data_IF_136298577871
#
_entry.id   IF_136298577871
#
_cell.length_a   1.000
_cell.length_b   1.000
_cell.length_c   1.000
_cell.angle_alpha   90.00
_cell.angle_beta   90.00
_cell.angle_gamma   90.00
#
_symmetry.space_group_name_H-M   'P 1'
#
loop_
_entity.id
_entity.type
_entity.pdbx_description
1 polymer ?
#
# COMPACT_ATOMS: atom_id res chain seq x y z
N UNK A 1 -11.77 24.07 32.45
CA UNK A 1 -11.15 25.26 31.41
C UNK A 1 -11.33 24.42 30.11
N UNK A 2 -11.50 24.89 29.21
CA UNK A 2 -11.67 24.41 27.92
C UNK A 2 -10.65 23.72 27.41
N UNK A 3 -10.80 22.42 27.17
CA UNK A 3 -9.46 21.72 26.50
C UNK A 3 -10.05 21.96 24.77
N UNK A 4 -9.79 23.04 24.57
CA UNK A 4 -9.47 23.54 22.99
C UNK A 4 -8.48 22.61 22.53
N UNK A 5 -8.38 21.52 22.14
CA UNK A 5 -7.60 20.28 21.58
C UNK A 5 -7.01 21.34 20.28
N UNK A 6 -5.43 21.00 20.75
CA UNK A 6 -4.45 22.17 19.88
C UNK A 6 -4.72 21.40 18.27
N UNK A 7 -4.57 22.59 17.18
CA UNK A 7 -5.07 22.47 15.90
C UNK A 7 -4.08 21.11 15.28
N UNK A 8 -4.48 20.33 14.29
CA UNK A 8 -3.65 18.92 14.28
C UNK A 8 -2.05 19.16 13.61
N UNK A 9 -2.38 20.47 12.86
CA UNK A 9 -0.85 20.78 12.49
C UNK A 9 0.17 21.07 13.98
N UNK A 10 -0.01 21.48 14.96
CA UNK A 10 0.66 21.33 16.06
C UNK A 10 0.52 20.42 16.61
N UNK A 11 -0.35 19.72 17.12
CA UNK A 11 -0.32 18.22 17.71
C UNK A 11 0.66 17.14 16.92
N UNK A 12 0.93 17.09 15.85
CA UNK A 12 1.95 16.48 14.82
C UNK A 12 1.93 17.12 13.73
N UNK A 13 3.25 17.84 14.38
CA UNK A 13 4.15 19.09 12.93
C UNK A 13 4.57 18.38 12.18
N UNK A 14 5.51 16.82 12.49
CA UNK A 14 6.07 15.65 11.44
C UNK A 14 5.33 15.67 10.97
N UNK A 15 3.80 15.52 10.82
CA UNK A 15 3.08 14.50 9.72
C UNK A 15 2.58 15.60 8.81
N UNK A 16 2.24 16.69 9.64
CA UNK A 16 2.02 18.09 8.34
C UNK A 16 3.14 18.82 7.67
N UNK A 17 4.02 18.54 8.01
CA UNK A 17 5.48 18.78 7.23
C UNK A 17 5.95 17.69 6.34
N UNK A 18 5.55 16.76 6.31
CA UNK A 18 5.69 15.58 5.45
C UNK A 18 4.70 15.13 4.75
N UNK A 19 3.29 15.90 4.50
CA UNK A 19 2.25 15.41 4.36
C UNK A 19 1.80 13.76 4.18
N UNK A 20 2.18 13.24 5.52
CA UNK A 20 1.88 12.09 5.54
C UNK A 20 0.21 11.55 5.54
N UNK A 21 -0.10 11.03 4.88
CA UNK A 21 -1.41 10.14 5.36
C UNK A 21 -1.27 8.37 6.55
N UNK A 22 -1.66 9.16 7.36
CA UNK A 22 -1.38 7.92 8.61
C UNK A 22 -3.15 7.40 9.27
N UNK A 23 -3.10 6.39 8.69
CA UNK A 23 -4.33 6.09 9.53
C UNK A 23 -4.87 5.66 10.61
N UNK A 24 -5.86 6.33 11.10
CA UNK A 24 -6.34 5.90 12.50
C UNK A 24 -6.97 4.76 12.67
N UNK A 25 -6.94 4.13 14.08
CA UNK A 25 -7.45 2.82 14.72
C UNK A 25 -8.95 3.14 15.14
N UNK A 26 -9.76 1.84 15.51
CA UNK A 26 -11.37 1.93 15.54
C UNK A 26 -11.28 3.30 16.32
N UNK A 27 -10.63 3.04 17.44
CA UNK A 27 -10.85 4.33 18.10
C UNK A 27 -10.56 5.77 18.18
N UNK A 28 -10.30 5.53 16.71
CA UNK A 28 -9.56 7.14 16.01
C UNK A 28 -8.17 7.45 16.43
N UNK A 29 -7.57 7.22 16.95
CA UNK A 29 -6.17 7.49 17.84
C UNK A 29 -5.23 7.31 16.23
N UNK A 30 -3.98 7.63 16.58
CA UNK A 30 -3.46 7.83 14.97
C UNK A 30 -2.37 6.76 14.95
N UNK A 31 -2.24 5.89 14.26
CA UNK A 31 -1.31 4.42 14.00
C UNK A 31 0.09 4.77 13.93
N UNK A 32 0.56 5.55 14.75
CA UNK A 32 2.02 6.74 14.38
C UNK A 32 2.99 4.90 14.62
N UNK A 33 3.04 4.62 15.53
CA UNK A 33 4.25 3.13 15.45
C UNK A 33 4.44 2.50 14.56
N UNK A 34 3.34 1.98 13.53
CA UNK A 34 3.15 1.42 12.06
C UNK A 34 3.93 2.52 11.04
N UNK A 35 3.31 4.14 11.28
CA UNK A 35 4.72 4.71 9.94
C UNK A 35 5.73 4.93 10.60
N UNK A 36 6.35 4.97 11.80
CA UNK A 36 7.38 4.70 11.88
C UNK A 36 8.61 3.51 11.77
N UNK A 37 7.83 2.15 11.88
CA UNK A 37 8.17 0.88 11.60
C UNK A 37 8.47 1.27 9.63
N UNK A 38 7.54 1.77 9.10
CA UNK A 38 7.64 1.77 7.83
C UNK A 38 8.71 2.76 7.17
N UNK A 39 8.96 3.93 7.64
CA UNK A 39 9.54 5.05 8.00
C UNK A 39 11.51 4.12 7.86
N UNK A 40 11.44 3.57 9.06
CA UNK A 40 12.93 3.16 9.92
C UNK A 40 13.14 2.16 8.25
N UNK A 41 12.31 1.81 7.76
CA UNK A 41 12.39 0.35 6.66
C UNK A 41 12.72 0.91 5.45
N UNK A 42 12.30 2.23 4.89
CA UNK A 42 12.56 3.11 3.89
C UNK A 42 13.34 3.84 4.27
N UNK A 43 14.47 4.07 4.92
CA UNK A 43 15.66 5.17 5.72
C UNK A 43 16.60 3.71 5.36
N UNK A 44 16.32 2.47 5.50
CA UNK A 44 17.37 1.27 5.74
C UNK A 44 17.66 0.87 4.43
N UNK A 45 16.89 1.26 3.52
CA UNK A 45 17.03 0.72 1.87
C UNK A 45 16.66 1.75 0.63
N UNK A 46 16.63 2.49 1.48
CA UNK A 46 16.74 4.13 0.52
C UNK A 46 18.12 4.21 -0.59
N UNK A 47 19.27 3.35 0.33
CA UNK A 47 20.73 3.49 -0.93
C UNK A 47 20.55 1.92 -1.37
N UNK A 48 19.87 0.79 -1.35
CA UNK A 48 19.85 -0.35 -1.60
C UNK A 48 19.58 -0.27 -3.29
N UNK A 49 19.98 -0.77 -4.03
CA UNK A 49 20.57 -0.47 -5.69
C UNK A 49 19.01 -1.65 -6.22
N UNK A 50 18.30 -0.63 -6.80
CA UNK A 50 16.54 -1.08 -7.26
C UNK A 50 15.52 -0.99 -6.15
N UNK A 51 15.85 -0.43 -5.04
CA UNK A 51 15.21 -0.21 -4.46
C UNK A 51 13.83 1.43 -4.36
N UNK A 52 12.45 1.10 -5.07
CA UNK A 52 11.70 1.75 -5.03
C UNK A 52 11.24 2.08 -3.80
N UNK A 53 10.32 1.87 -2.93
CA UNK A 53 9.65 1.91 -1.92
C UNK A 53 8.46 1.29 -1.37
N UNK A 54 7.88 1.54 -0.27
CA UNK A 54 7.52 0.18 0.67
C UNK A 54 5.85 0.81 0.59
N UNK A 55 4.47 0.01 0.75
CA UNK A 55 3.31 0.45 1.05
C UNK A 55 2.87 -0.10 2.47
N UNK A 56 2.86 0.13 3.10
CA UNK A 56 2.45 -0.23 4.17
C UNK A 56 0.68 -0.67 4.28
N UNK A 57 0.29 -2.33 4.85
CA UNK A 57 -0.84 -3.10 4.02
C UNK A 57 -1.49 -2.94 5.32
N UNK A 58 -2.65 -3.74 5.42
CA UNK A 58 -3.09 -4.49 6.15
C UNK A 58 -4.22 -4.28 7.06
N UNK A 59 -4.27 -4.70 8.20
CA UNK A 59 -5.82 -4.34 9.08
C UNK A 59 -5.05 -2.98 10.05
N UNK A 60 -4.05 -2.86 10.30
CA UNK A 60 -3.55 -1.45 10.99
C UNK A 60 -3.38 -0.30 10.12
N UNK A 61 -3.00 -0.21 8.38
CA UNK A 61 -2.83 0.48 7.67
C UNK A 61 -4.40 0.75 7.76
N UNK A 62 -5.51 -0.38 7.92
CA UNK A 62 -7.28 0.41 7.15
C UNK A 62 -7.86 0.68 8.47
N UNK A 63 -7.40 0.17 9.82
CA UNK A 63 -7.73 1.30 10.57
C UNK A 63 -8.74 0.41 11.68
N UNK A 64 -8.71 -1.18 11.42
CA UNK A 64 -9.75 -2.02 12.24
C UNK A 64 -8.91 -2.77 13.03
N UNK A 65 -7.68 -2.50 13.31
CA UNK A 65 -6.96 -3.47 14.49
C UNK A 65 -7.40 -3.11 15.15
N UNK A 66 -7.75 -4.08 16.75
CA UNK A 66 -8.44 -3.95 17.40
C UNK A 66 -7.53 -3.04 18.81
N UNK A 67 -7.02 -2.65 19.45
CA UNK A 67 -6.34 -2.21 20.39
C UNK A 67 -6.40 -3.36 21.59
N UNK A 68 -5.34 -3.62 21.92
CA UNK A 68 -4.83 -5.11 23.12
C UNK A 68 -5.04 -6.49 22.57
N UNK A 69 -5.17 -6.20 21.20
CA UNK A 69 -5.05 -7.98 20.87
C UNK A 69 -3.77 -8.30 20.66
N UNK A 70 -3.08 -9.53 20.52
CA UNK A 70 -2.06 -10.17 20.00
C UNK A 70 -1.91 -10.23 18.72
N UNK A 71 -2.12 -9.58 17.76
CA UNK A 71 -1.88 -8.72 16.37
C UNK A 71 -1.24 -7.48 16.53
N UNK A 72 -1.50 -6.70 17.59
CA UNK A 72 -0.52 -5.80 17.81
C UNK A 72 0.43 -5.71 17.94
N UNK A 73 1.08 -6.41 17.06
CA UNK A 73 2.55 -6.57 17.18
C UNK A 73 2.96 -6.55 15.56
N UNK A 74 1.69 -6.51 14.80
CA UNK A 74 2.66 -7.37 13.15
C UNK A 74 2.35 -6.13 12.16
N UNK A 75 2.81 -5.72 11.73
CA UNK A 75 3.29 -4.55 10.53
C UNK A 75 3.13 -4.86 9.48
N UNK A 76 2.35 -5.38 8.68
CA UNK A 76 2.12 -5.78 6.75
C UNK A 76 2.56 -4.74 6.11
N UNK A 77 3.88 -5.08 5.71
CA UNK A 77 4.47 -4.17 4.68
C UNK A 77 4.90 -5.12 2.91
N UNK A 78 4.64 -4.13 1.90
CA UNK A 78 4.49 -4.51 0.84
C UNK A 78 5.72 -3.79 -0.15
N UNK A 79 6.52 -3.96 -0.73
CA UNK A 79 7.72 -3.56 -0.78
C UNK A 79 7.67 -3.76 -2.11
N UNK A 80 8.46 -2.23 -3.35
CA UNK A 80 8.54 -2.26 -4.47
C UNK A 80 10.13 -2.27 -4.94
N UNK A 81 10.10 -3.18 -6.14
CA UNK A 81 11.69 -2.91 -6.29
C UNK A 81 11.83 -2.56 -8.16
N UNK A 82 12.98 -2.53 -8.42
CA UNK A 82 13.39 -2.27 -10.32
C UNK A 82 14.07 -3.67 -10.49
N UNK A 83 13.74 -4.40 -10.60
CA UNK A 83 14.74 -5.54 -11.15
C UNK A 83 16.08 -6.02 -12.64
N UNK A 84 15.96 -4.46 -12.74
CA UNK A 84 16.56 -3.81 -13.99
C UNK A 84 18.26 -3.36 -13.13
N UNK A 85 18.06 -2.65 -11.71
CA UNK A 85 18.99 -2.03 -11.12
C UNK A 85 19.50 -3.34 -10.50
N UNK A 86 18.74 -4.46 -9.78
CA UNK A 86 18.91 -5.27 -8.64
C UNK A 86 18.26 -6.90 -9.08
N UNK A 87 19.03 -8.19 -8.89
CA UNK A 87 18.58 -9.26 -9.32
C UNK A 87 17.26 -9.42 -7.75
N UNK A 88 16.43 -10.23 -8.07
CA UNK A 88 15.31 -10.54 -7.06
C UNK A 88 15.74 -11.42 -5.73
N UNK A 89 16.82 -11.96 -5.90
CA UNK A 89 17.41 -12.47 -4.91
C UNK A 89 18.62 -11.57 -3.75
N UNK A 90 19.24 -10.71 -4.42
CA UNK A 90 19.86 -9.59 -3.73
C UNK A 90 18.79 -8.56 -2.75
N UNK A 91 18.02 -8.39 -3.39
CA UNK A 91 17.03 -7.44 -3.08
C UNK A 91 16.52 -8.02 -1.94
N UNK A 92 15.63 -9.77 -2.23
CA UNK A 92 15.14 -10.23 -1.00
C UNK A 92 15.83 -10.25 -0.04
N UNK A 93 17.33 -10.53 0.03
CA UNK A 93 18.38 -10.32 0.74
C UNK A 93 18.40 -8.83 1.56
N UNK A 94 18.68 -8.37 0.84
CA UNK A 94 18.50 -6.20 1.90
C UNK A 94 17.28 -6.22 2.48
N UNK A 95 16.27 -6.82 1.81
CA UNK A 95 14.83 -6.31 2.55
C UNK A 95 14.85 -7.26 3.91
N UNK A 96 15.28 -8.38 4.29
CA UNK A 96 15.58 -9.58 5.49
C UNK A 96 16.49 -9.19 6.43
N UNK A 97 17.61 -8.27 5.68
CA UNK A 97 18.21 -7.65 6.79
C UNK A 97 17.46 -6.21 7.45
N UNK A 98 17.04 -6.12 6.38
CA UNK A 98 16.06 -4.51 7.03
C UNK A 98 14.97 -4.92 7.96
N UNK A 99 13.95 -5.65 7.43
CA UNK A 99 13.42 -6.22 8.36
C UNK A 99 13.89 -6.94 9.69
N UNK A 100 15.04 -7.26 9.52
CA UNK A 100 15.38 -8.16 11.34
C UNK A 100 16.09 -7.15 11.68
N UNK A 101 16.24 -6.24 11.28
CA UNK A 101 17.37 -4.54 12.04
C UNK A 101 16.15 -4.16 12.86
N UNK A 102 14.94 -3.46 11.85
CA UNK A 102 13.70 -2.75 13.01
C UNK A 102 12.79 -4.17 13.65
N UNK A 103 12.96 -4.83 13.19
CA UNK A 103 12.15 -5.99 14.35
C UNK A 103 12.93 -6.02 15.98
N UNK A 104 14.57 -6.45 15.59
CA UNK A 104 15.43 -6.05 16.89
C UNK A 104 15.71 -4.80 17.31
N UNK A 105 15.28 -3.81 16.54
CA UNK A 105 15.59 -2.27 17.80
C UNK A 105 13.89 -2.06 18.05
N UNK A 106 12.79 -2.37 16.99
CA UNK A 106 11.46 -1.75 17.82
C UNK A 106 10.75 -3.16 19.10
N UNK A 107 11.10 -4.14 18.92
CA UNK A 107 10.71 -5.29 18.82
C UNK A 107 9.07 -5.69 18.36
N UNK A 108 8.89 -5.07 17.21
CA UNK A 108 7.62 -5.58 16.50
C UNK A 108 7.64 -7.05 15.46
N UNK A 109 6.75 -7.06 15.48
CA UNK A 109 6.97 -8.30 14.17
C UNK A 109 6.25 -7.71 12.76
N UNK A 110 6.79 -8.34 11.83
CA UNK A 110 6.80 -7.52 10.56
C UNK A 110 6.80 -8.35 9.39
N UNK A 111 5.65 -8.68 9.09
CA UNK A 111 5.15 -9.15 8.09
C UNK A 111 5.20 -8.86 6.61
N UNK A 112 5.41 -9.62 5.62
CA UNK A 112 6.14 -9.38 4.51
C UNK A 112 5.79 -9.93 3.22
N UNK A 113 4.90 -9.77 2.55
CA UNK A 113 4.45 -10.51 1.23
C UNK A 113 5.91 -10.55 -0.49
N UNK A 114 5.81 -10.96 -1.19
CA UNK A 114 7.14 -11.36 -2.15
C UNK A 114 6.96 -9.62 -2.69
N UNK A 115 8.58 -9.18 -3.01
CA UNK A 115 8.53 -7.80 -3.15
C UNK A 115 7.97 -7.70 -5.10
N UNK A 116 7.86 -6.54 -5.02
CA UNK A 116 6.78 -6.45 -6.26
C UNK A 116 7.62 -6.19 -7.35
N UNK A 117 8.01 -6.25 -8.57
CA UNK A 117 8.58 -5.98 -9.99
C UNK A 117 8.16 -4.88 -10.44
N UNK A 118 8.66 -3.62 -10.60
CA UNK A 118 7.75 -2.30 -11.38
C UNK A 118 8.82 -2.19 -12.71
N UNK A 119 9.51 -2.96 -13.28
CA UNK A 119 10.35 -2.53 -14.15
C UNK A 119 9.34 -2.91 -15.51
N UNK A 120 9.14 -2.14 -16.65
CA UNK A 120 8.48 -2.35 -17.55
C UNK A 120 7.57 -3.79 -17.70
N UNK A 121 8.60 -4.81 -17.96
CA UNK A 121 8.01 -6.37 -18.24
C UNK A 121 6.88 -6.22 -16.83
N UNK A 122 7.47 -6.49 -15.61
CA UNK A 122 6.59 -6.37 -14.33
C UNK A 122 5.21 -5.75 -14.66
N UNK A 123 5.22 -4.17 -15.20
CA UNK A 123 3.79 -3.45 -15.27
C UNK A 123 3.32 -3.80 -16.30
N UNK A 124 4.01 -4.43 -17.31
CA UNK A 124 2.94 -5.64 -18.51
C UNK A 124 2.53 -6.94 -17.96
N UNK A 125 3.12 -7.54 -17.48
CA UNK A 125 2.70 -8.60 -16.94
C UNK A 125 1.38 -8.49 -15.92
N UNK A 126 1.39 -7.23 -15.16
CA UNK A 126 0.82 -6.67 -14.08
C UNK A 126 -0.67 -6.78 -15.23
N UNK A 127 -0.47 -5.39 -15.71
CA UNK A 127 -1.35 -4.79 -16.61
C UNK A 127 -2.49 -5.81 -17.91
N UNK A 128 -1.70 -6.13 -18.48
CA UNK A 128 -1.83 -6.78 -19.44
C UNK A 128 -3.24 -8.08 -18.79
N UNK A 129 -3.21 -8.64 -18.64
CA UNK A 129 -4.32 -9.30 -18.20
C UNK A 129 -5.45 -9.40 -17.82
N UNK A 130 -5.42 -7.75 -16.82
CA UNK A 130 -6.93 -7.28 -16.37
C UNK A 130 -7.12 -6.24 -17.18
N UNK A 131 -6.36 -5.27 -18.62
CA UNK A 131 -6.87 -5.07 -20.08
C UNK A 131 -7.73 -5.96 -20.42
N UNK A 132 -7.67 -7.20 -20.51
CA UNK A 132 -8.27 -7.99 -21.29
C UNK A 132 -9.49 -9.28 -20.24
N UNK A 133 -9.78 -8.45 -19.08
CA UNK A 133 -10.43 -8.71 -18.15
C UNK A 133 -10.60 -10.18 -17.49
N UNK A 134 -9.29 -10.63 -17.46
CA UNK A 134 -8.65 -11.56 -17.11
C UNK A 134 -8.19 -11.12 -15.37
N UNK A 135 -9.04 -10.97 -14.04
CA UNK A 135 -8.42 -10.59 -13.06
C UNK A 135 -7.43 -11.81 -12.00
N UNK A 136 -5.95 -11.22 -12.08
CA UNK A 136 -5.60 -12.20 -11.43
C UNK A 136 -4.98 -11.17 -10.24
N UNK A 137 -4.80 -11.81 -9.04
CA UNK A 137 -4.57 -11.52 -7.36
C UNK A 137 -2.94 -10.58 -7.97
N UNK A 138 -3.09 -9.63 -8.24
CA UNK A 138 -1.63 -8.90 -8.50
C UNK A 138 -1.58 -7.52 -7.20
N UNK A 139 -0.50 -7.36 -6.85
CA UNK A 139 -0.24 -6.22 -5.63
C UNK A 139 0.20 -4.85 -6.22
N UNK A 140 0.03 -5.03 -7.80
CA UNK A 140 0.84 -3.76 -7.93
C UNK A 140 0.10 -2.48 -7.81
N UNK A 141 -1.76 -2.68 -7.19
CA UNK A 141 -1.92 -1.46 -7.41
C UNK A 141 -2.26 -0.86 -5.73
N UNK A 142 -1.11 -1.70 -5.09
CA UNK A 142 -1.01 -1.09 -3.90
C UNK A 142 0.31 0.37 -4.02
N UNK A 143 0.66 0.52 -4.88
CA UNK A 143 1.80 1.03 -5.65
C UNK A 143 1.37 3.02 -5.29
N UNK A 144 -0.41 2.71 -5.64
CA UNK A 144 -1.43 3.82 -5.65
C UNK A 144 -1.23 3.94 -4.12
N UNK A 145 -0.91 3.25 -3.39
CA UNK A 145 -2.11 3.54 -1.74
C UNK A 145 -1.25 5.00 -1.52
N UNK A 146 -2.10 5.65 -0.79
CA UNK A 146 -2.21 6.79 -0.14
C UNK A 146 -0.50 7.18 0.61
N UNK A 147 -0.62 5.96 1.89
CA UNK A 147 0.72 5.48 2.60
C UNK A 147 1.40 4.70 2.09
N UNK A 148 1.97 4.48 0.62
CA UNK A 148 2.80 4.25 0.54
C UNK A 148 4.29 5.48 0.15
N UNK A 149 5.03 5.10 0.52
CA UNK A 149 6.39 5.86 0.47
C UNK A 149 7.88 5.22 -0.08
N UNK A 150 8.65 5.95 -0.79
CA UNK A 150 10.10 5.73 -1.28
C UNK A 150 10.90 6.71 -1.58
N UNK A 151 11.81 6.48 -2.44
CA UNK A 151 12.67 7.84 -3.65
C UNK A 151 11.93 7.18 -4.47
N UNK A 152 11.21 6.37 -4.83
CA UNK A 152 11.18 6.26 -6.85
C UNK A 152 9.69 5.96 -6.45
N UNK A 153 8.99 5.90 -5.72
CA UNK A 153 7.38 5.53 -5.94
C UNK A 153 6.66 6.53 -7.03
N UNK A 154 7.40 7.34 -6.81
CA UNK A 154 6.70 8.72 -7.97
C UNK A 154 6.90 8.53 -9.50
N UNK A 155 8.24 8.17 -9.70
CA UNK A 155 9.02 7.66 -11.06
C UNK A 155 7.92 6.54 -11.43
N UNK A 156 7.91 5.54 -10.39
CA UNK A 156 7.09 4.11 -10.94
C UNK A 156 5.45 4.59 -11.40
N UNK A 157 4.91 5.26 -10.58
CA UNK A 157 3.83 5.64 -10.58
C UNK A 157 4.09 6.10 -11.90
N UNK A 158 3.79 6.84 -12.31
CA UNK A 158 4.69 7.90 -13.48
C UNK A 158 4.76 6.92 -14.68
N UNK A 159 5.68 6.00 -14.60
CA UNK A 159 5.55 4.62 -15.20
C UNK A 159 4.44 3.77 -15.79
N UNK A 160 3.67 3.30 -15.01
CA UNK A 160 2.20 2.44 -15.12
C UNK A 160 1.43 3.60 -15.20
N UNK A 161 1.68 5.01 -15.27
CA UNK A 161 0.61 5.65 -15.61
C UNK A 161 0.65 5.88 -17.49
N UNK A 162 1.91 6.32 -17.45
CA UNK A 162 2.45 6.21 -19.16
C UNK A 162 1.84 4.58 -19.35
N UNK A 163 2.23 4.01 -19.00
CA UNK A 163 1.91 2.55 -20.06
C UNK A 163 0.46 2.46 -19.71
N UNK A 164 -0.14 2.23 -19.06
CA UNK A 164 -1.65 2.57 -18.70
C UNK A 164 -2.59 3.79 -20.00
N UNK A 165 -2.09 4.97 -20.45
CA UNK A 165 -2.27 5.37 -21.04
C UNK A 165 -2.54 4.72 -22.52
N UNK A 166 -1.01 3.98 -22.78
CA UNK A 166 -1.31 3.17 -24.29
C UNK A 166 -2.78 2.17 -24.38
N UNK A 167 -3.21 1.88 -23.68
CA UNK A 167 -4.60 1.00 -23.61
C UNK A 167 -5.33 1.72 -24.16
N UNK A 168 -6.19 1.69 -25.76
CA UNK A 168 -7.61 2.26 -25.68
C UNK A 168 -8.46 2.46 -24.22
N UNK A 169 -9.49 3.70 -24.38
CA UNK A 169 -10.25 3.67 -23.06
C UNK A 169 -10.82 2.49 -22.38
N UNK A 170 -11.68 1.92 -23.16
CA UNK A 170 -12.19 0.82 -22.87
C UNK A 170 -11.36 -0.42 -22.26
N UNK A 171 -10.55 -1.13 -22.50
CA UNK A 171 -8.87 -1.41 -22.09
C UNK A 171 -8.60 -0.53 -21.45
N UNK A 172 -8.17 0.52 -21.44
CA UNK A 172 -7.69 1.52 -20.04
C UNK A 172 -8.23 0.83 -18.86
N UNK A 173 -9.88 1.52 -18.95
CA UNK A 173 -10.55 1.42 -17.64
C UNK A 173 -10.88 -0.04 -16.80
N UNK A 174 -10.92 -1.28 -18.29
CA UNK A 174 -10.87 -2.51 -17.72
C UNK A 174 -9.31 -2.86 -17.03
N UNK A 175 -8.23 -2.16 -17.16
CA UNK A 175 -7.15 -2.62 -16.56
C UNK A 175 -6.75 -1.67 -14.89
N UNK A 176 -7.40 -0.58 -14.61
CA UNK A 176 -7.74 0.21 -13.50
C UNK A 176 -8.60 -0.47 -12.16
N UNK A 177 -9.96 -0.85 -13.14
CA UNK A 177 -10.85 -1.56 -12.55
C UNK A 177 -10.36 -2.99 -12.25
N UNK A 178 -9.67 -3.57 -13.09
CA UNK A 178 -8.94 -5.30 -12.62
C UNK A 178 -7.22 -4.59 -11.47
N UNK A 179 -7.26 -3.23 -11.48
CA UNK A 179 -6.01 -3.59 -10.72
C UNK A 179 -6.99 -3.06 -9.18
N UNK A 180 -7.50 -1.97 -9.30
CA UNK A 180 -8.84 -2.42 -7.96
C UNK A 180 -9.35 -3.62 -7.48
N UNK A 181 -9.71 -4.41 -8.43
CA UNK A 181 -10.91 -5.94 -8.31
C UNK A 181 -9.23 -6.47 -7.45
N UNK A 182 -8.25 -6.20 -8.14
CA UNK A 182 -7.38 -7.59 -7.65
C UNK A 182 -6.78 -6.76 -6.24
N UNK A 183 -6.05 -5.76 -5.88
CA UNK A 183 -6.42 -5.18 -4.95
C UNK A 183 -7.20 -5.23 -3.82
N UNK A 184 -8.36 -5.02 -3.69
CA UNK A 184 -9.46 -5.55 -2.63
C UNK A 184 -10.05 -7.23 -2.48
N UNK A 185 -9.63 -7.83 -3.47
CA UNK A 185 -9.68 -9.51 -3.40
C UNK A 185 -8.61 -9.76 -2.70
N UNK A 186 -6.97 -9.34 -2.55
CA UNK A 186 -6.08 -9.14 -1.40
C UNK A 186 -6.35 -8.82 0.00
N UNK A 187 -7.24 -7.75 -0.35
CA UNK A 187 -7.88 -6.95 1.39
C UNK A 187 -8.54 -8.05 1.62
N UNK A 188 -9.57 -8.78 0.95
CA UNK A 188 -10.83 -9.91 1.57
C UNK A 188 -9.84 -10.67 2.10
N UNK A 189 -9.18 -11.25 1.32
CA UNK A 189 -8.24 -12.59 1.81
C UNK A 189 -7.34 -12.81 2.76
N UNK A 190 -6.61 -11.31 2.98
CA UNK A 190 -6.21 -10.74 4.78
C UNK A 190 -7.25 -11.08 5.34
N UNK A 191 -8.30 -10.54 5.38
CA UNK A 191 -9.46 -10.35 6.08
C UNK A 191 -10.68 -11.45 6.38
N UNK A 192 -10.05 -12.46 6.73
CA UNK A 192 -11.10 -13.63 6.78
C UNK A 192 -11.95 -13.35 8.36
N UNK A 193 -11.37 -12.58 9.07
CA UNK A 193 -11.93 -11.64 9.83
C UNK A 193 -13.01 -11.46 9.91
N UNK A 194 -13.54 -10.10 9.43
CA UNK A 194 -14.58 -9.39 8.84
C UNK A 194 -15.66 -10.66 8.20
N UNK A 195 -15.20 -11.52 7.62
CA UNK A 195 -16.60 -12.71 7.47
C UNK A 195 -16.88 -13.43 8.83
N UNK A 196 -16.51 -12.96 10.37
CA UNK A 196 -16.54 -13.66 11.13
C UNK A 196 -17.21 -12.54 12.11
N UNK A 197 -17.39 -11.16 11.75
CA UNK A 197 -18.00 -10.11 12.43
C UNK A 197 -19.73 -9.65 12.48
N UNK A 198 -20.61 -11.04 11.69
CA UNK A 198 -21.69 -11.49 11.65
C UNK A 198 -22.08 -10.27 10.08
N UNK A 199 -21.42 -9.41 9.68
CA UNK A 199 -22.35 -8.43 8.91
C UNK A 199 -23.00 -9.05 7.84
N UNK A 200 -23.91 -8.53 7.70
CA UNK A 200 -24.86 -8.85 6.49
C UNK A 200 -24.79 -9.38 5.35
N UNK A 201 -24.83 -9.60 4.26
CA UNK A 201 -24.12 -10.19 3.52
C UNK A 201 -24.01 -9.09 2.56
N UNK A 202 -25.15 -8.36 2.37
CA UNK A 202 -25.47 -7.44 1.36
C UNK A 202 -24.62 -5.32 1.94
N UNK A 203 -24.88 -5.76 3.16
CA UNK A 203 -24.12 -4.84 3.69
C UNK A 203 -22.57 -4.77 3.37
N UNK A 204 -22.08 -6.29 3.70
CA UNK A 204 -20.84 -6.47 3.11
C UNK A 204 -20.46 -6.22 1.53
N UNK A 205 -21.23 -7.01 1.02
CA UNK A 205 -21.15 -6.26 -0.57
C UNK A 205 -21.42 -5.13 -0.75
N UNK A 206 -21.52 -4.09 -0.40
CA UNK A 206 -22.04 -2.26 -0.38
C UNK A 206 -20.38 -1.80 -0.38
N UNK A 207 -19.65 -2.38 1.21
CA UNK A 207 -18.55 -1.98 1.57
C UNK A 207 -17.39 -2.51 0.02
N UNK A 208 -17.76 -3.46 -0.04
CA UNK A 208 -16.49 -4.03 -0.75
C UNK A 208 -16.63 -3.34 -1.93
N UNK A 209 -18.09 -3.43 -2.86
CA UNK A 209 -18.12 -2.43 -3.69
C UNK A 209 -17.81 -1.35 -3.16
N UNK A 210 -17.95 -0.30 -2.53
CA UNK A 210 -17.18 1.17 -2.53
C UNK A 210 -15.84 1.15 -1.98
N UNK A 211 -15.29 -0.10 -1.42
CA UNK A 211 -14.11 0.07 -1.20
C UNK A 211 -13.15 -0.18 -2.66
N UNK A 212 -13.70 -0.98 -3.43
CA UNK A 212 -13.21 -1.33 -4.74
C UNK A 212 -13.22 0.24 -5.66
N UNK A 213 -14.30 1.14 -5.42
CA UNK A 213 -14.78 2.45 -5.88
C UNK A 213 -13.52 3.45 -5.81
N UNK A 214 -13.26 3.27 -4.45
CA UNK A 214 -12.00 4.40 -3.49
C UNK A 214 -10.86 3.97 -4.23
N UNK A 215 -10.27 3.01 -4.29
CA UNK A 215 -9.47 2.28 -5.36
C UNK A 215 -9.09 2.55 -6.73
N UNK A 216 -10.02 2.64 -7.08
CA UNK A 216 -10.18 2.92 -9.05
C UNK A 216 -10.15 4.61 -8.74
N UNK A 217 -10.81 5.34 -7.87
CA UNK A 217 -10.32 6.92 -8.09
C UNK A 217 -9.20 7.31 -7.61
N UNK A 218 -8.68 6.31 -6.65
CA UNK A 218 -7.57 6.88 -6.24
C UNK A 218 -6.44 6.63 -7.41
N UNK A 219 -6.64 5.61 -7.87
CA UNK A 219 -5.37 5.21 -9.04
C UNK A 219 -5.91 6.10 -10.21
N UNK A 220 -6.82 6.42 -10.81
CA UNK A 220 -7.26 7.62 -11.57
C UNK A 220 -7.02 8.83 -10.98
N UNK A 221 -6.85 9.45 -9.87
CA UNK A 221 -6.81 10.89 -9.47
C UNK A 221 -4.62 10.80 -9.37
N UNK A 222 -4.07 9.69 -8.81
CA UNK A 222 -2.76 9.64 -8.81
C UNK A 222 -2.29 9.62 -10.77
N UNK A 223 -2.90 8.85 -11.50
CA UNK A 223 -2.77 8.91 -13.08
C UNK A 223 -2.49 10.77 -13.54
N UNK A 224 -3.81 11.11 -13.07
CA UNK A 224 -4.02 12.33 -13.47
C UNK A 224 -2.79 13.46 -13.32
N UNK A 225 -1.80 13.49 -11.57
CA UNK A 225 -0.91 14.04 -11.29
C UNK A 225 0.32 13.92 -12.68
N UNK A 226 0.20 12.63 -12.94
CA UNK A 226 1.92 12.91 -13.55
C UNK A 226 0.83 13.06 -15.48
N UNK A 227 0.28 13.29 -15.49
CA UNK A 227 -0.86 13.59 -17.12
C UNK A 227 -0.86 15.57 -17.42
N UNK A 228 -0.44 15.73 -16.64
CA UNK A 228 -0.41 17.54 -16.83
C UNK A 228 1.10 17.60 -17.36
#
# INVERSE_FOLDING_TARGET
>A
MNNEELPYEKRYPRIAREKLVIPRTMEGTLNLDFYDVAKELNDILSDTPGYVGLAPVGSRTRGYARQGSEQESDVDVLFFYDSSKTSRHEFEFARHSAISAVQNSQGKTIDSGFPINVTHMGIVYSLLPLSRGQTQETQLGFLFAQTAIGPHIDESRKQVAEYLKTFPSPSRAKAIRGLADATVALEMKFEDRIYRMNIPKDELDKMWSGRQQQWEKQIVESIKLYSS
#
